data_IF_955318323451
#
_entry.id   IF_955318323451
#
_cell.length_a   1.000
_cell.length_b   1.000
_cell.length_c   1.000
_cell.angle_alpha   90.00
_cell.angle_beta   90.00
_cell.angle_gamma   90.00
#
_symmetry.space_group_name_H-M   'P 1'
#
loop_
_entity.id
_entity.type
_entity.pdbx_description
1 polymer ?
#
# COMPACT_ATOMS: atom_id res chain seq x y z
N UNK A 1 35.69 -16.26 10.66
CA UNK A 1 36.84 -16.60 9.79
C UNK A 1 36.17 -17.66 8.62
N UNK A 2 37.10 -17.78 7.55
CA UNK A 2 36.90 -18.50 6.39
C UNK A 2 37.12 -19.74 5.95
N UNK A 3 35.88 -20.31 5.61
CA UNK A 3 36.78 -21.84 5.64
C UNK A 3 36.67 -22.00 3.77
N UNK A 4 36.92 -22.98 3.58
CA UNK A 4 37.16 -23.79 2.31
C UNK A 4 36.30 -25.10 2.32
N UNK A 5 35.71 -25.66 1.71
CA UNK A 5 35.45 -26.87 1.31
C UNK A 5 36.17 -27.64 0.37
N UNK A 6 37.43 -28.66 1.34
CA UNK A 6 38.13 -29.61 1.01
C UNK A 6 37.28 -30.51 0.06
N UNK A 7 36.52 -31.52 0.98
CA UNK A 7 35.68 -32.56 0.28
C UNK A 7 33.93 -32.77 0.41
N UNK A 8 32.99 -32.00 -0.34
CA UNK A 8 31.74 -32.86 -0.09
C UNK A 8 31.42 -33.25 -0.56
N UNK A 9 30.70 -34.57 -0.31
CA UNK A 9 29.92 -35.73 -1.52
C UNK A 9 28.60 -36.22 -0.62
N UNK A 10 27.91 -37.47 -0.85
CA UNK A 10 26.81 -37.42 -0.28
C UNK A 10 26.61 -38.35 1.13
N UNK A 11 27.97 -38.54 1.67
CA UNK A 11 28.48 -39.00 2.72
C UNK A 11 28.86 -38.71 3.60
N UNK A 12 29.66 -37.25 3.11
CA UNK A 12 30.93 -36.72 3.85
C UNK A 12 31.12 -35.35 3.33
N UNK A 13 31.19 -34.23 4.38
CA UNK A 13 31.47 -32.90 4.46
C UNK A 13 33.11 -32.69 5.14
N UNK A 14 33.84 -32.25 4.36
CA UNK A 14 35.21 -31.97 5.19
C UNK A 14 35.40 -30.16 4.79
N UNK A 15 35.67 -29.49 6.08
CA UNK A 15 35.97 -28.28 5.91
C UNK A 15 37.11 -27.85 6.52
N UNK A 16 38.49 -27.23 5.94
CA UNK A 16 38.87 -26.41 6.75
C UNK A 16 39.28 -24.72 6.52
N UNK A 17 39.92 -24.29 7.01
CA UNK A 17 40.42 -23.24 7.13
C UNK A 17 40.96 -22.74 5.46
N UNK A 18 40.66 -21.14 5.19
CA UNK A 18 41.28 -20.63 3.64
C UNK A 18 43.42 -20.74 3.86
N UNK A 19 43.28 -20.26 5.46
CA UNK A 19 44.93 -20.36 5.54
C UNK A 19 45.09 -21.62 5.64
N UNK A 20 46.32 -22.13 4.72
CA UNK A 20 46.50 -23.38 5.19
C UNK A 20 48.00 -23.88 5.98
N UNK A 21 47.99 -22.78 6.38
CA UNK A 21 48.76 -22.93 7.93
C UNK A 21 47.78 -22.97 9.01
N UNK A 22 46.36 -22.83 8.80
CA UNK A 22 45.59 -23.15 9.93
C UNK A 22 45.09 -24.39 10.46
N UNK A 23 44.92 -24.50 11.96
CA UNK A 23 44.51 -25.81 12.28
C UNK A 23 43.37 -26.43 11.78
N UNK A 24 42.55 -25.27 12.17
CA UNK A 24 40.68 -25.48 12.02
C UNK A 24 40.63 -26.00 10.99
N UNK A 25 39.81 -26.91 11.67
CA UNK A 25 39.08 -28.22 10.32
C UNK A 25 37.81 -28.98 11.18
N UNK A 26 36.67 -29.44 10.50
CA UNK A 26 35.66 -29.78 10.78
C UNK A 26 35.00 -31.03 10.14
N UNK A 27 35.00 -32.20 10.06
CA UNK A 27 34.37 -33.33 9.93
C UNK A 27 32.90 -34.19 10.05
N UNK A 28 32.04 -33.53 9.05
CA UNK A 28 30.94 -34.42 9.42
C UNK A 28 30.64 -35.00 8.45
N UNK A 29 29.89 -36.63 8.93
CA UNK A 29 29.44 -37.69 8.13
C UNK A 29 28.30 -38.13 7.85
N UNK A 30 27.36 -38.11 7.27
CA UNK A 30 25.75 -38.76 6.65
C UNK A 30 25.51 -40.02 7.83
N UNK A 31 24.57 -39.75 8.46
CA UNK A 31 24.18 -41.08 9.57
C UNK A 31 23.49 -42.43 8.80
N UNK A 32 23.64 -43.52 8.88
CA UNK A 32 23.08 -44.19 7.45
C UNK A 32 22.08 -44.87 7.23
N UNK A 33 20.89 -44.05 8.39
CA UNK A 33 19.35 -44.24 9.01
C UNK A 33 18.65 -43.08 8.58
N UNK A 34 19.24 -41.94 8.23
CA UNK A 34 19.45 -40.33 8.42
C UNK A 34 19.55 -39.53 7.05
N UNK A 35 18.68 -38.55 6.64
CA UNK A 35 19.67 -37.55 5.73
C UNK A 35 20.44 -36.14 6.57
N UNK A 36 20.56 -36.45 8.04
CA UNK A 36 20.87 -35.77 9.15
C UNK A 36 22.76 -35.96 8.90
N UNK A 37 23.48 -35.29 9.10
CA UNK A 37 24.76 -35.38 9.02
C UNK A 37 25.78 -35.15 10.58
N UNK A 38 26.34 -35.86 11.20
CA UNK A 38 27.08 -35.78 12.78
C UNK A 38 28.37 -35.50 12.94
N UNK A 39 28.59 -34.06 13.12
CA UNK A 39 30.01 -33.57 13.23
C UNK A 39 30.89 -34.97 14.19
N UNK A 40 31.86 -35.47 13.45
CA UNK A 40 32.85 -36.44 13.96
C UNK A 40 33.86 -35.76 14.60
N UNK A 41 34.39 -34.49 14.04
CA UNK A 41 35.64 -34.30 14.37
C UNK A 41 35.73 -32.71 13.79
N UNK A 42 35.75 -32.11 14.71
CA UNK A 42 35.87 -30.20 14.92
C UNK A 42 37.38 -29.94 16.17
N UNK A 43 38.06 -29.59 15.16
CA UNK A 43 39.24 -28.20 15.93
C UNK A 43 38.92 -27.11 15.39
N UNK A 44 38.22 -26.50 17.01
CA UNK A 44 37.46 -25.57 16.88
C UNK A 44 38.37 -24.03 16.88
N UNK A 45 39.91 -24.29 17.74
CA UNK A 45 41.08 -23.46 17.93
C UNK A 45 41.35 -22.67 16.14
N UNK A 46 41.37 -21.79 15.71
CA UNK A 46 41.78 -20.83 14.71
C UNK A 46 43.40 -20.78 15.51
N UNK A 47 44.47 -21.19 14.60
CA UNK A 47 45.45 -20.54 14.64
C UNK A 47 46.25 -19.48 13.94
N UNK A 48 45.40 -19.53 12.79
CA UNK A 48 45.29 -18.07 12.01
C UNK A 48 45.52 -16.94 12.67
N UNK A 49 46.35 -16.00 12.04
CA UNK A 49 45.92 -14.37 12.47
C UNK A 49 45.07 -14.24 11.94
N UNK A 50 43.91 -13.31 12.67
CA UNK A 50 43.43 -12.42 12.45
C UNK A 50 43.04 -11.14 11.89
N UNK A 51 44.62 -10.62 11.01
CA UNK A 51 44.76 -10.00 10.13
C UNK A 51 43.94 -10.51 8.57
N UNK A 52 44.17 -11.90 8.69
CA UNK A 52 43.44 -12.23 7.19
C UNK A 52 41.85 -12.63 7.41
N UNK A 53 41.80 -11.86 8.19
CA UNK A 53 40.17 -11.73 7.98
C UNK A 53 39.67 -11.09 6.85
N UNK A 54 39.01 -11.44 6.17
CA UNK A 54 38.40 -10.21 5.35
C UNK A 54 37.09 -10.20 5.37
N UNK A 55 36.74 -8.91 5.79
CA UNK A 55 35.87 -8.18 6.34
C UNK A 55 34.59 -8.57 5.53
N UNK A 56 34.34 -9.01 4.50
CA UNK A 56 33.35 -9.39 3.61
C UNK A 56 33.45 -11.13 3.34
N UNK A 57 32.76 -11.84 4.19
CA UNK A 57 32.74 -13.36 4.17
C UNK A 57 31.76 -14.28 3.36
N UNK A 58 32.39 -14.92 2.28
CA UNK A 58 31.66 -15.43 1.37
C UNK A 58 30.44 -16.63 2.42
N UNK A 59 30.67 -17.05 2.76
CA UNK A 59 29.00 -17.64 4.13
C UNK A 59 28.84 -17.10 4.74
N UNK A 60 28.79 -15.72 4.90
CA UNK A 60 27.45 -14.75 5.82
C UNK A 60 26.07 -14.88 3.81
N UNK A 61 26.00 -15.94 4.35
CA UNK A 61 24.91 -15.99 3.37
C UNK A 61 23.61 -15.07 4.15
N UNK A 62 22.78 -14.92 2.70
CA UNK A 62 21.50 -13.74 3.24
C UNK A 62 20.32 -15.25 4.17
N UNK A 63 19.99 -16.21 3.73
CA UNK A 63 19.42 -17.11 4.60
C UNK A 63 20.44 -17.55 6.12
N UNK A 64 21.54 -17.36 6.50
CA UNK A 64 21.97 -17.80 7.59
C UNK A 64 21.74 -16.49 8.52
N UNK A 65 22.31 -15.30 7.68
CA UNK A 65 22.52 -14.29 8.43
C UNK A 65 20.65 -13.98 8.69
N UNK A 66 19.58 -13.58 7.96
CA UNK A 66 18.20 -13.64 8.06
C UNK A 66 17.47 -14.73 8.87
N UNK A 67 18.16 -15.85 9.37
CA UNK A 67 17.74 -17.00 10.38
C UNK A 67 17.90 -16.02 12.04
N UNK A 68 19.33 -15.95 11.81
CA UNK A 68 19.78 -15.05 13.25
C UNK A 68 18.94 -13.68 13.58
N UNK A 69 18.71 -13.02 12.64
CA UNK A 69 17.93 -11.73 13.02
C UNK A 69 16.16 -11.64 12.84
N UNK A 70 15.97 -13.02 12.61
CA UNK A 70 14.60 -13.04 12.40
C UNK A 70 13.42 -13.17 13.14
N UNK A 71 14.22 -13.28 14.80
CA UNK A 71 13.32 -12.35 16.25
C UNK A 71 13.65 -11.08 15.87
N UNK A 72 13.83 -10.09 15.30
CA UNK A 72 13.45 -8.94 14.78
C UNK A 72 12.50 -8.78 14.00
N UNK A 73 11.83 -9.64 13.64
CA UNK A 73 10.44 -9.81 12.99
C UNK A 73 10.05 -10.26 13.64
N UNK A 74 8.44 -9.82 12.98
CA UNK A 74 7.36 -10.50 13.71
C UNK A 74 5.93 -9.90 12.89
N UNK A 75 4.81 -10.73 12.75
CA UNK A 75 3.38 -10.70 12.07
C UNK A 75 3.41 -9.38 11.61
N UNK A 76 2.86 -8.75 12.68
CA UNK A 76 2.55 -7.15 13.00
C UNK A 76 4.00 -5.97 12.62
N UNK A 77 5.36 -6.59 12.97
CA UNK A 77 6.33 -5.69 13.52
C UNK A 77 6.87 -5.79 11.82
N UNK A 78 7.88 -4.36 11.25
CA UNK A 78 7.82 -4.40 10.47
C UNK A 78 9.51 -4.79 10.25
N UNK A 79 10.25 -4.53 11.26
CA UNK A 79 11.75 -5.38 11.25
C UNK A 79 12.78 -4.29 11.70
N UNK A 80 13.98 -4.90 11.27
CA UNK A 80 14.96 -4.42 10.94
C UNK A 80 15.31 -3.46 9.40
N UNK A 81 15.62 -2.27 9.50
CA UNK A 81 16.10 -1.45 7.93
C UNK A 81 17.40 -2.17 7.59
N UNK A 82 17.75 -2.26 5.99
CA UNK A 82 18.82 -2.99 5.54
C UNK A 82 20.07 -2.04 6.34
N UNK A 83 20.20 -0.46 6.76
CA UNK A 83 21.32 -0.07 7.64
C UNK A 83 21.87 -0.54 8.95
N UNK A 84 20.20 -0.87 9.31
CA UNK A 84 20.45 -1.69 10.65
C UNK A 84 20.96 -2.51 10.75
N UNK A 85 20.44 -3.34 9.91
CA UNK A 85 21.07 -4.87 9.85
C UNK A 85 22.74 -5.01 9.29
N UNK A 86 23.22 -3.88 8.43
CA UNK A 86 24.75 -4.03 8.07
C UNK A 86 25.22 -3.92 9.72
N UNK A 87 24.44 -2.88 10.53
CA UNK A 87 25.45 -2.67 11.74
C UNK A 87 25.12 -3.62 12.71
N UNK A 88 23.81 -4.22 12.94
CA UNK A 88 23.89 -5.63 13.94
C UNK A 88 24.77 -6.58 13.38
N UNK A 89 24.88 -6.87 11.99
CA UNK A 89 25.96 -7.99 11.73
C UNK A 89 26.88 -8.08 11.78
N UNK A 90 27.58 -6.23 12.11
CA UNK A 90 29.06 -5.83 12.16
C UNK A 90 29.20 -6.27 13.56
N UNK A 91 28.15 -5.58 14.63
CA UNK A 91 28.34 -5.32 16.01
C UNK A 91 28.64 -7.33 16.85
N UNK A 92 27.49 -8.16 16.22
CA UNK A 92 27.18 -9.37 17.02
C UNK A 92 28.15 -9.98 16.04
N UNK A 93 28.84 -10.25 14.89
CA UNK A 93 29.28 -10.97 14.05
C UNK A 93 30.50 -11.08 13.72
N UNK A 94 31.06 -9.56 13.73
CA UNK A 94 32.06 -8.97 12.83
C UNK A 94 32.15 -9.06 11.82
N UNK A 95 30.72 -9.16 11.06
CA UNK A 95 31.02 -9.81 9.32
C UNK A 95 30.51 -8.14 9.12
N UNK A 96 31.10 -7.98 7.69
CA UNK A 96 30.91 -6.50 6.65
C UNK A 96 30.15 -7.28 5.70
N UNK A 97 28.60 -6.83 5.49
CA UNK A 97 27.86 -6.93 4.27
C UNK A 97 27.63 -5.34 3.49
N UNK A 98 27.52 -5.62 2.43
CA UNK A 98 27.10 -4.63 1.61
C UNK A 98 25.47 -3.88 2.29
N UNK A 99 25.24 -3.08 1.39
CA UNK A 99 23.45 -2.85 1.14
C UNK A 99 22.23 -3.95 0.30
N UNK A 100 22.91 -4.27 -0.20
CA UNK A 100 22.20 -5.51 -1.17
C UNK A 100 22.23 -6.63 -0.42
N UNK A 101 23.12 -7.45 -0.18
CA UNK A 101 22.97 -8.29 1.14
C UNK A 101 22.42 -8.11 2.08
N UNK A 102 22.20 -7.05 2.95
CA UNK A 102 21.47 -6.52 3.89
C UNK A 102 20.11 -6.42 3.65
N UNK A 103 19.55 -6.30 2.50
CA UNK A 103 18.67 -6.00 1.39
C UNK A 103 17.84 -7.43 1.71
N UNK A 104 18.42 -8.12 1.10
CA UNK A 104 18.36 -10.19 0.81
C UNK A 104 17.94 -10.45 2.54
N UNK A 105 18.70 -10.16 2.93
CA UNK A 105 18.70 -10.84 4.59
C UNK A 105 17.55 -10.34 5.09
N UNK A 106 16.86 -9.23 5.19
CA UNK A 106 15.93 -8.71 5.30
C UNK A 106 14.43 -9.45 4.69
N UNK A 107 14.91 -9.63 3.64
CA UNK A 107 13.94 -10.40 2.55
C UNK A 107 13.63 -12.02 3.30
N UNK A 108 14.77 -12.85 3.59
CA UNK A 108 14.70 -14.01 4.20
C UNK A 108 14.44 -14.32 5.76
N UNK A 109 14.34 -12.74 6.24
CA UNK A 109 14.12 -12.96 7.81
C UNK A 109 12.49 -12.93 7.73
N UNK A 110 11.99 -11.50 6.72
CA UNK A 110 10.54 -11.83 6.38
C UNK A 110 9.98 -13.30 5.99
N UNK A 111 10.69 -13.38 5.11
CA UNK A 111 9.68 -15.40 4.68
C UNK A 111 9.75 -16.26 5.86
N UNK A 112 10.92 -16.19 6.46
CA UNK A 112 10.80 -16.94 7.59
C UNK A 112 9.83 -16.95 8.51
N UNK A 113 9.40 -15.39 8.83
CA UNK A 113 8.58 -15.11 9.84
C UNK A 113 7.00 -15.16 9.54
N UNK A 114 6.60 -14.61 7.95
CA UNK A 114 5.60 -14.66 7.74
C UNK A 114 5.06 -15.33 6.39
N UNK A 115 5.88 -16.21 6.17
CA UNK A 115 5.89 -17.46 4.82
C UNK A 115 6.27 -16.46 3.69
N UNK A 116 6.26 -17.71 2.50
CA UNK A 116 6.51 -16.58 1.17
C UNK A 116 5.12 -16.28 0.60
N UNK A 117 5.55 -15.45 0.15
CA UNK A 117 4.24 -15.05 -0.92
C UNK A 117 3.33 -16.23 -1.59
N UNK A 118 3.87 -17.19 -2.19
CA UNK A 118 3.06 -18.15 -2.65
C UNK A 118 2.38 -18.93 -1.66
N UNK A 119 2.54 -19.04 -0.40
CA UNK A 119 1.99 -19.63 0.61
C UNK A 119 0.62 -18.96 0.90
N UNK A 120 1.04 -17.29 0.79
CA UNK A 120 -0.43 -16.43 0.89
C UNK A 120 -1.41 -16.81 -0.04
N UNK A 121 -1.31 -17.26 -1.08
CA UNK A 121 -2.31 -17.42 -2.28
C UNK A 121 -2.72 -19.21 -1.74
N UNK A 122 -2.06 -19.86 -1.23
CA UNK A 122 -2.45 -21.09 -1.31
C UNK A 122 -3.72 -20.44 0.19
N UNK A 123 -2.92 -19.85 1.12
CA UNK A 123 -4.31 -19.61 2.20
C UNK A 123 -4.81 -18.58 2.12
N UNK A 124 -5.66 -18.25 0.80
CA UNK A 124 -6.13 -17.20 0.77
C UNK A 124 -8.02 -17.84 0.61
N UNK A 125 -8.35 -19.29 0.19
CA UNK A 125 -9.53 -19.45 0.43
C UNK A 125 -9.44 -19.82 2.12
N UNK A 126 -9.26 -20.26 2.71
CA UNK A 126 -9.20 -19.90 4.37
C UNK A 126 -9.28 -19.00 5.05
N UNK A 127 -8.94 -17.56 4.00
CA UNK A 127 -8.66 -16.24 4.85
C UNK A 127 -9.72 -15.78 4.30
N UNK A 128 -10.20 -15.92 3.15
CA UNK A 128 -11.77 -15.57 2.85
C UNK A 128 -12.88 -15.82 3.73
N UNK A 129 -12.73 -17.37 3.53
CA UNK A 129 -13.79 -17.85 5.09
C UNK A 129 -13.82 -17.26 6.35
N UNK A 130 -12.30 -17.25 6.59
CA UNK A 130 -12.46 -16.55 7.72
C UNK A 130 -12.69 -14.87 7.92
N UNK A 131 -12.68 -14.48 7.08
CA UNK A 131 -12.97 -12.87 6.90
C UNK A 131 -15.15 -12.72 6.77
N UNK A 132 -15.48 -13.77 6.18
CA UNK A 132 -16.77 -14.05 6.45
C UNK A 132 -17.70 -14.58 7.62
N UNK A 133 -16.90 -15.35 8.42
CA UNK A 133 -17.05 -15.72 9.55
C UNK A 133 -17.22 -14.49 10.76
N UNK A 134 -15.68 -14.13 10.42
CA UNK A 134 -15.87 -12.35 11.95
C UNK A 134 -16.52 -11.40 11.62
N UNK A 135 -16.71 -11.48 9.85
CA UNK A 135 -17.67 -10.02 9.37
C UNK A 135 -18.73 -10.66 9.10
N UNK A 136 -20.11 -10.96 9.71
CA UNK A 136 -21.50 -10.93 9.24
C UNK A 136 -21.49 -10.13 7.96
N UNK A 137 -22.22 -11.01 6.95
CA UNK A 137 -22.93 -9.76 5.93
C UNK A 137 -21.57 -9.51 4.86
N UNK A 138 -20.22 -9.93 5.08
CA UNK A 138 -19.52 -9.26 4.13
C UNK A 138 -19.51 -10.63 2.83
N UNK A 139 -18.83 -10.20 1.81
CA UNK A 139 -18.85 -10.72 0.51
C UNK A 139 -17.33 -11.16 0.19
N UNK A 140 -17.40 -12.56 -0.50
CA UNK A 140 -16.22 -12.53 -0.92
C UNK A 140 -16.05 -13.40 -1.82
N UNK A 141 -15.17 -13.13 -3.34
CA UNK A 141 -15.20 -14.08 -4.42
C UNK A 141 -14.07 -14.37 -4.42
N UNK A 142 -13.77 -15.79 -4.95
CA UNK A 142 -12.35 -15.93 -5.50
C UNK A 142 -12.60 -16.66 -7.01
N UNK A 143 -11.57 -16.48 -8.19
CA UNK A 143 -11.97 -16.87 -9.33
C UNK A 143 -10.32 -17.16 -9.26
N UNK A 144 -10.51 -18.69 -10.16
CA UNK A 144 -9.49 -19.29 -10.68
C UNK A 144 -9.41 -19.02 -12.17
N UNK A 145 -7.78 -19.40 -13.21
CA UNK A 145 -8.16 -19.26 -14.41
C UNK A 145 -8.39 -21.19 -14.80
N UNK A 146 -8.46 -21.56 -16.18
CA UNK A 146 -8.43 -22.69 -16.85
C UNK A 146 -7.31 -23.89 -16.19
N UNK A 147 -5.96 -23.36 -15.38
CA UNK A 147 -5.42 -23.84 -14.57
C UNK A 147 -5.13 -24.36 -13.49
N UNK A 148 -6.06 -23.46 -12.84
CA UNK A 148 -6.61 -23.71 -11.07
C UNK A 148 -5.70 -22.58 -10.64
N UNK A 149 -5.38 -21.32 -11.41
CA UNK A 149 -4.50 -20.45 -11.01
C UNK A 149 -4.87 -19.43 -10.08
N UNK A 150 -4.57 -18.52 -9.59
CA UNK A 150 -5.12 -17.57 -8.95
C UNK A 150 -5.18 -16.13 -10.52
N UNK A 151 -6.59 -16.08 -10.56
CA UNK A 151 -6.86 -14.64 -11.59
C UNK A 151 -7.50 -14.02 -10.73
N UNK A 152 -8.79 -13.81 -9.98
CA UNK A 152 -9.10 -12.25 -9.15
C UNK A 152 -9.66 -13.10 -7.96
N UNK A 153 -9.99 -12.18 -6.79
CA UNK A 153 -10.25 -12.05 -5.80
C UNK A 153 -10.81 -10.79 -5.44
N UNK A 154 -12.68 -10.64 -4.73
CA UNK A 154 -13.32 -9.62 -4.33
C UNK A 154 -13.92 -10.00 -3.14
N UNK A 155 -13.56 -8.68 -2.26
CA UNK A 155 -14.01 -8.68 -1.00
C UNK A 155 -14.52 -7.52 -0.52
N UNK A 156 -15.62 -7.25 0.02
CA UNK A 156 -16.83 -5.97 0.56
C UNK A 156 -17.44 -6.70 2.04
N UNK A 157 -16.24 -5.76 3.11
CA UNK A 157 -17.11 -6.28 4.67
C UNK A 157 -18.38 -5.70 4.58
N UNK A 158 -18.81 -6.69 5.38
CA UNK A 158 -20.45 -6.44 5.68
C UNK A 158 -21.01 -5.16 6.30
N UNK A 159 -19.68 -4.33 7.28
CA UNK A 159 -19.81 -2.62 7.77
C UNK A 159 -19.40 -1.97 6.69
N UNK A 160 -18.94 -2.27 5.39
CA UNK A 160 -18.71 -1.40 4.59
C UNK A 160 -19.87 -1.46 3.96
N UNK A 161 -20.96 -2.69 3.39
CA UNK A 161 -21.81 -2.55 2.39
C UNK A 161 -23.55 -1.96 3.15
N UNK A 162 -23.36 -2.08 4.98
CA UNK A 162 -24.00 -1.18 5.37
C UNK A 162 -23.73 -0.01 5.35
N UNK A 163 -22.98 0.16 5.84
CA UNK A 163 -22.19 1.63 5.43
C UNK A 163 -22.99 2.73 4.01
N UNK A 164 -22.67 1.85 3.23
CA UNK A 164 -23.08 2.12 2.02
C UNK A 164 -23.85 2.29 1.80
N UNK A 165 -25.10 1.60 2.57
CA UNK A 165 -26.57 1.35 2.14
C UNK A 165 -27.64 2.84 2.73
N UNK A 166 -26.82 3.37 3.65
CA UNK A 166 -26.80 4.29 4.45
C UNK A 166 -26.70 6.14 3.64
N UNK A 167 -25.80 5.89 2.62
CA UNK A 167 -25.28 7.06 1.79
C UNK A 167 -26.25 7.81 1.16
N UNK A 168 -25.80 8.62 0.74
CA UNK A 168 -26.70 9.26 -0.26
C UNK A 168 -25.68 8.92 -1.89
N UNK A 169 -26.60 8.52 -2.60
CA UNK A 169 -26.30 8.01 -3.88
C UNK A 169 -25.65 9.46 -4.69
N UNK A 170 -23.99 8.90 -4.92
CA UNK A 170 -22.73 9.95 -5.20
C UNK A 170 -22.61 9.69 -6.76
N UNK A 171 -23.14 10.26 -7.73
CA UNK A 171 -22.59 10.47 -9.26
C UNK A 171 -20.99 10.23 -9.65
N UNK A 172 -20.32 11.40 -9.22
CA UNK A 172 -19.40 11.41 -9.49
C UNK A 172 -18.05 11.65 -7.99
N UNK A 173 -17.06 11.84 -8.05
CA UNK A 173 -16.10 12.54 -7.19
C UNK A 173 -14.73 12.66 -7.69
N UNK A 174 -14.15 13.96 -7.17
CA UNK A 174 -12.50 14.50 -7.92
C UNK A 174 -11.91 14.54 -7.08
N UNK A 175 -10.43 13.99 -6.98
CA UNK A 175 -9.10 14.66 -6.24
C UNK A 175 -8.36 15.66 -7.09
N UNK A 176 -8.36 16.94 -6.62
CA UNK A 176 -7.95 18.28 -7.19
C UNK A 176 -7.10 18.97 -6.22
N UNK A 177 -5.74 19.04 -6.11
CA UNK A 177 -5.08 19.94 -5.90
C UNK A 177 -5.63 21.43 -5.14
N UNK A 178 -6.40 21.96 -5.55
CA UNK A 178 -6.70 23.00 -5.09
C UNK A 178 -8.70 23.42 -6.30
N UNK A 179 -9.37 24.29 -4.99
CA UNK A 179 -11.07 24.14 -6.14
C UNK A 179 -10.49 25.45 -6.88
N UNK A 180 -10.76 25.48 -8.21
CA UNK A 180 -10.39 26.31 -9.03
C UNK A 180 -10.88 26.21 -10.56
N UNK A 181 -11.35 26.92 -11.52
CA UNK A 181 -11.69 27.14 -13.07
C UNK A 181 -11.24 26.06 -13.76
N UNK A 182 -9.88 25.75 -13.52
CA UNK A 182 -9.10 24.81 -13.94
C UNK A 182 -9.61 23.24 -13.45
N UNK A 183 -9.65 22.93 -12.36
CA UNK A 183 -10.20 21.57 -11.61
C UNK A 183 -11.84 21.75 -12.28
N UNK A 184 -12.60 22.64 -12.10
CA UNK A 184 -14.23 22.36 -12.52
C UNK A 184 -14.18 21.81 -13.93
N UNK A 185 -13.42 22.40 -14.77
CA UNK A 185 -13.16 22.43 -16.27
C UNK A 185 -12.75 20.80 -16.91
N UNK A 186 -11.87 20.31 -15.48
CA UNK A 186 -11.16 19.24 -15.72
C UNK A 186 -11.95 18.48 -15.70
N UNK A 187 -12.94 18.49 -14.46
CA UNK A 187 -14.17 16.97 -13.65
C UNK A 187 -15.06 16.85 -14.40
N UNK A 188 -15.76 18.32 -15.10
CA UNK A 188 -16.94 18.02 -15.99
C UNK A 188 -16.36 17.50 -17.40
N UNK A 189 -15.09 17.61 -17.97
CA UNK A 189 -14.50 17.05 -18.91
C UNK A 189 -14.74 15.54 -18.63
N UNK A 190 -13.93 15.37 -17.26
CA UNK A 190 -13.97 14.01 -17.16
C UNK A 190 -15.67 13.32 -17.18
N UNK A 191 -16.20 14.14 -16.80
CA UNK A 191 -17.62 13.46 -16.21
C UNK A 191 -18.19 13.31 -17.61
N UNK A 192 -18.41 14.16 -18.83
CA UNK A 192 -18.86 14.08 -19.79
C UNK A 192 -18.48 12.81 -21.19
N UNK A 193 -17.42 12.31 -20.71
CA UNK A 193 -16.45 11.20 -21.16
C UNK A 193 -17.74 9.90 -20.92
N UNK A 194 -18.10 10.10 -19.54
CA UNK A 194 -18.43 8.34 -19.02
C UNK A 194 -20.20 9.11 -18.94
N UNK A 195 -20.70 10.16 -18.75
CA UNK A 195 -22.16 10.13 -18.62
C UNK A 195 -22.59 10.66 -20.00
N UNK A 196 -23.44 10.11 -20.69
CA UNK A 196 -23.63 10.79 -21.76
C UNK A 196 -24.47 12.07 -21.86
N UNK A 197 -24.69 12.66 -22.80
CA UNK A 197 -25.63 13.86 -22.97
C UNK A 197 -27.36 13.23 -22.90
N UNK A 198 -28.23 13.14 -21.90
CA UNK A 198 -29.46 12.85 -21.76
C UNK A 198 -30.23 14.19 -21.50
N UNK A 199 -31.02 14.19 -22.32
CA UNK A 199 -31.88 15.43 -22.03
C UNK A 199 -32.64 15.79 -20.93
N UNK A 200 -32.62 14.96 -19.89
CA UNK A 200 -32.90 14.50 -18.34
C UNK A 200 -32.05 15.08 -17.64
N UNK A 201 -30.31 15.12 -18.34
CA UNK A 201 -29.31 15.78 -17.35
C UNK A 201 -29.38 16.80 -16.96
N UNK A 202 -29.31 17.33 -15.75
CA UNK A 202 -29.70 18.81 -15.74
C UNK A 202 -28.03 18.91 -14.65
N UNK A 203 -27.12 19.59 -15.07
CA UNK A 203 -26.41 20.42 -14.08
C UNK A 203 -26.76 21.80 -13.68
N UNK A 204 -27.06 22.36 -11.84
CA UNK A 204 -27.76 22.96 -11.71
C UNK A 204 -26.62 23.87 -10.44
N UNK A 205 -25.97 24.64 -11.06
CA UNK A 205 -24.97 25.67 -10.26
C UNK A 205 -26.03 26.34 -9.37
N UNK A 206 -26.19 26.17 -8.15
CA UNK A 206 -27.30 27.56 -7.00
C UNK A 206 -26.60 28.38 -6.89
N UNK A 207 -25.32 28.62 -6.51
CA UNK A 207 -25.14 30.17 -5.67
C UNK A 207 -25.52 31.33 -6.78
N UNK A 208 -24.99 30.78 -8.27
CA UNK A 208 -25.05 32.31 -9.22
C UNK A 208 -26.94 32.10 -9.16
N UNK A 209 -27.45 31.48 -9.54
CA UNK A 209 -28.98 31.94 -9.47
C UNK A 209 -29.83 32.06 -8.40
N UNK A 210 -29.04 31.97 -7.22
CA UNK A 210 -29.70 32.57 -5.92
C UNK A 210 -29.35 33.82 -6.07
N UNK A 211 -28.32 34.61 -6.37
CA UNK A 211 -27.57 36.06 -6.69
C UNK A 211 -28.59 37.05 -7.04
N UNK A 212 -29.91 36.12 -7.70
CA UNK A 212 -31.19 37.24 -8.80
C UNK A 212 -32.05 37.47 -7.76
N UNK A 213 -32.68 36.75 -7.32
CA UNK A 213 -33.44 36.81 -6.28
C UNK A 213 -33.71 37.89 -5.34
N UNK A 214 -35.11 38.15 -5.40
CA UNK A 214 -35.73 39.42 -4.05
C UNK A 214 -35.79 38.41 -2.63
N UNK A 215 -35.00 38.87 -1.66
CA UNK A 215 -35.31 38.07 -0.39
C UNK A 215 -35.94 39.28 0.19
N UNK A 216 -36.85 39.00 1.19
CA UNK A 216 -37.72 39.53 2.31
C UNK A 216 -38.00 38.71 3.34
N UNK A 217 -37.39 39.45 4.48
CA UNK A 217 -37.68 38.80 5.83
C UNK A 217 -38.55 39.17 6.79
N UNK A 218 -39.38 37.96 7.05
CA UNK A 218 -40.82 37.77 7.20
C UNK A 218 -40.56 37.60 8.85
N UNK A 219 -39.79 36.76 9.41
CA UNK A 219 -38.98 36.51 10.65
C UNK A 219 -37.73 36.41 10.96
N UNK A 220 -36.86 35.47 12.19
CA UNK A 220 -35.78 35.60 12.09
C UNK A 220 -34.98 34.38 11.25
N UNK A 221 -36.19 33.50 11.43
CA UNK A 221 -35.78 32.00 10.36
C UNK A 221 -36.79 32.31 9.07
N UNK A 222 -37.59 32.97 8.74
CA UNK A 222 -38.45 32.97 7.87
C UNK A 222 -38.43 33.59 6.75
N UNK A 223 -38.62 33.62 5.14
CA UNK A 223 -37.93 34.54 4.35
C UNK A 223 -39.12 34.28 3.05
N UNK A 224 -39.60 34.86 2.70
CA UNK A 224 -40.24 35.54 1.37
C UNK A 224 -39.05 36.10 0.44
N UNK A 225 -38.67 34.65 -0.75
CA UNK A 225 -38.13 34.94 -1.83
C UNK A 225 -38.67 34.95 -2.91
N UNK A 226 -38.13 35.60 -4.08
CA UNK A 226 -39.22 36.27 -5.31
C UNK A 226 -38.59 35.88 -6.37
N UNK A 227 -38.90 35.26 -7.54
CA UNK A 227 -38.44 35.54 -8.89
C UNK A 227 -39.45 36.37 -9.66
N UNK A 228 -39.50 36.42 -10.67
CA UNK A 228 -40.01 37.65 -11.23
C UNK A 228 -42.13 37.16 -11.44
N UNK A 229 -42.01 35.91 -11.77
CA UNK A 229 -43.50 34.92 -11.92
C UNK A 229 -43.43 34.43 -10.46
N UNK A 230 -43.21 34.04 -8.98
CA UNK A 230 -43.40 33.17 -8.40
C UNK A 230 -42.91 33.54 -6.94
N UNK A 231 -43.16 33.19 -5.97
CA UNK A 231 -43.17 33.78 -4.67
C UNK A 231 -42.77 32.00 -3.54
N UNK A 232 -41.88 32.09 -2.73
CA UNK A 232 -41.60 30.95 -1.67
C UNK A 232 -40.96 31.58 -0.90
N UNK A 233 -41.82 30.58 0.25
CA UNK A 233 -41.04 30.70 1.53
C UNK A 233 -40.28 29.79 2.03
N UNK A 234 -39.09 29.93 2.50
CA UNK A 234 -38.19 30.05 2.95
C UNK A 234 -37.84 29.53 5.03
N UNK A 235 -37.77 28.43 5.47
CA UNK A 235 -37.63 28.69 6.86
C UNK A 235 -36.20 28.07 6.77
N UNK A 236 -34.87 28.44 7.19
CA UNK A 236 -33.37 28.44 7.42
C UNK A 236 -33.42 27.76 8.17
N UNK A 237 -34.28 27.33 9.56
CA UNK A 237 -33.95 26.74 10.77
C UNK A 237 -34.46 25.36 10.88
N UNK A 238 -35.83 25.64 10.00
CA UNK A 238 -37.03 24.02 9.59
C UNK A 238 -36.23 23.58 8.59
N UNK A 239 -35.32 23.95 7.92
CA UNK A 239 -34.30 23.65 6.57
C UNK A 239 -35.64 23.22 5.88
N UNK A 240 -36.62 24.28 5.35
CA UNK A 240 -37.76 23.98 4.44
C UNK A 240 -37.79 25.25 3.82
N UNK A 241 -38.56 24.66 2.47
CA UNK A 241 -39.00 25.81 1.66
C UNK A 241 -40.16 25.20 0.69
N UNK A 242 -40.91 25.66 0.12
CA UNK A 242 -42.07 25.51 -0.31
C UNK A 242 -41.66 24.96 -1.70
N UNK A 243 -40.75 25.49 -2.37
CA UNK A 243 -40.14 25.03 -3.75
C UNK A 243 -39.84 23.15 -3.81
N UNK A 244 -40.34 22.86 -2.43
CA UNK A 244 -39.32 21.46 -1.47
C UNK A 244 -38.18 20.79 -1.80
N UNK A 245 -37.52 21.46 -2.89
CA UNK A 245 -36.21 21.16 -3.09
C UNK A 245 -34.98 21.26 -1.80
N UNK A 246 -35.55 22.13 -0.64
CA UNK A 246 -34.58 21.87 0.60
C UNK A 246 -34.87 21.29 1.07
N UNK A 247 -36.33 20.95 1.16
CA UNK A 247 -37.03 19.58 2.27
C UNK A 247 -36.23 18.26 1.41
N UNK A 248 -36.54 18.19 -0.06
CA UNK A 248 -36.05 16.86 -0.41
C UNK A 248 -34.26 16.41 -0.64
N UNK A 249 -33.80 17.20 -1.03
CA UNK A 249 -32.53 17.39 -1.27
C UNK A 249 -31.49 17.26 0.03
N UNK A 250 -32.06 18.24 1.25
CA UNK A 250 -31.55 17.96 2.46
C UNK A 250 -29.99 19.07 2.36
N UNK A 251 -29.69 20.14 0.92
CA UNK A 251 -29.06 20.93 0.83
C UNK A 251 -29.80 21.92 0.10
N UNK A 252 -29.38 23.26 0.74
CA UNK A 252 -30.19 24.42 0.29
C UNK A 252 -30.40 24.47 -1.02
N UNK A 253 -31.37 24.81 -1.32
CA UNK A 253 -31.88 25.30 -2.56
C UNK A 253 -31.61 26.68 -3.23
N UNK A 254 -31.83 27.59 -4.30
CA UNK A 254 -31.55 28.57 -4.52
C UNK A 254 -32.18 29.67 -3.76
N UNK A 255 -33.50 29.16 -3.18
CA UNK A 255 -34.13 30.01 -2.43
C UNK A 255 -33.58 30.26 -1.12
N UNK A 256 -33.23 29.22 -0.75
CA UNK A 256 -32.59 28.92 0.81
C UNK A 256 -31.36 29.47 0.84
N UNK A 257 -30.30 29.90 -0.07
CA UNK A 257 -29.40 30.27 -0.61
C UNK A 257 -29.27 31.44 -0.33
N UNK A 258 -30.26 32.29 -1.25
CA UNK A 258 -30.55 33.89 -1.37
C UNK A 258 -31.03 34.10 -0.01
N UNK A 259 -31.49 33.66 0.59
CA UNK A 259 -32.17 33.67 2.00
C UNK A 259 -30.89 33.80 3.44
N UNK A 260 -30.18 32.80 3.14
CA UNK A 260 -28.75 32.48 3.92
C UNK A 260 -27.84 33.46 3.62
N UNK A 261 -27.48 34.06 2.48
CA UNK A 261 -26.77 35.22 1.84
C UNK A 261 -27.15 36.37 2.34
N UNK A 262 -28.93 36.64 2.56
CA UNK A 262 -29.65 37.99 2.69
C UNK A 262 -29.12 38.17 4.31
N UNK A 263 -28.22 37.15 4.74
CA UNK A 263 -28.42 37.40 6.63
C UNK A 263 -27.34 37.09 6.80
N UNK A 264 -26.54 37.02 5.83
CA UNK A 264 -24.50 37.02 5.57
C UNK A 264 -24.03 35.71 6.58
N UNK A 265 -25.13 34.74 6.31
CA UNK A 265 -24.20 33.42 6.89
C UNK A 265 -23.99 32.59 6.05
N UNK A 266 -23.10 31.48 6.24
CA UNK A 266 -22.50 30.44 5.36
C UNK A 266 -23.79 29.82 5.15
N UNK A 267 -23.97 29.39 3.34
CA UNK A 267 -25.40 28.73 3.08
C UNK A 267 -24.83 26.93 3.91
N UNK A 268 -23.55 26.80 3.53
CA UNK A 268 -23.27 25.20 4.43
C UNK A 268 -23.95 24.76 5.49
N UNK A 269 -23.80 26.02 6.69
CA UNK A 269 -24.39 25.92 7.71
C UNK A 269 -25.72 25.22 7.78
N UNK A 270 -26.71 24.85 6.71
CA UNK A 270 -27.87 24.67 6.50
C UNK A 270 -28.07 23.36 5.43
N UNK A 271 -26.99 22.99 5.26
CA UNK A 271 -26.81 21.65 5.35
C UNK A 271 -27.25 20.63 5.90
N UNK A 272 -27.83 19.35 5.38
CA UNK A 272 -28.80 18.50 6.25
C UNK A 272 -26.94 17.61 7.11
N UNK A 273 -26.96 16.81 8.06
CA UNK A 273 -26.39 15.84 8.81
C UNK A 273 -25.68 14.75 8.05
N UNK A 274 -26.75 14.25 6.86
CA UNK A 274 -26.66 13.13 6.58
C UNK A 274 -25.68 13.42 5.10
N UNK A 275 -25.58 14.84 4.56
CA UNK A 275 -24.38 14.87 3.59
C UNK A 275 -22.72 15.64 4.59
N UNK A 276 -23.22 15.28 5.53
CA UNK A 276 -21.59 16.03 6.57
C UNK A 276 -20.79 14.80 6.33
N UNK A 277 -19.29 14.85 6.48
CA UNK A 277 -18.25 14.14 6.68
C UNK A 277 -18.07 13.35 7.97
N UNK A 278 -18.69 14.07 8.94
CA UNK A 278 -18.87 12.86 10.25
C UNK A 278 -19.93 12.04 10.44
N UNK A 279 -20.55 12.27 9.34
CA UNK A 279 -22.17 11.07 9.31
C UNK A 279 -21.43 9.92 8.28
N UNK A 280 -20.76 10.64 7.43
CA UNK A 280 -20.13 9.22 6.87
C UNK A 280 -19.32 8.82 7.53
N UNK A 281 -18.59 9.36 8.19
CA UNK A 281 -17.60 8.49 8.77
C UNK A 281 -18.34 7.50 10.13
N UNK A 282 -19.41 7.88 10.87
CA UNK A 282 -20.47 7.29 11.59
C UNK A 282 -21.03 6.01 10.79
N UNK A 283 -21.18 6.56 9.02
CA UNK A 283 -21.79 5.11 8.65
C UNK A 283 -20.71 4.03 8.41
N UNK A 284 -19.41 4.31 8.81
CA UNK A 284 -18.71 3.21 8.65
C UNK A 284 -18.01 3.25 9.51
N UNK A 285 -18.11 3.31 10.92
CA UNK A 285 -17.76 3.06 12.24
C UNK A 285 -17.65 2.20 12.77
N UNK A 286 -18.29 0.94 11.54
CA UNK A 286 -18.39 -0.22 12.37
C UNK A 286 -17.03 -0.96 12.32
N UNK A 287 -16.71 -2.00 13.11
CA UNK A 287 -15.61 -2.05 13.14
C UNK A 287 -15.12 -3.50 12.04
N UNK A 288 -14.34 -3.54 11.55
CA UNK A 288 -13.71 -4.80 10.92
C UNK A 288 -12.51 -5.57 11.21
N UNK A 289 -13.10 -7.07 11.78
CA UNK A 289 -12.22 -7.52 12.67
C UNK A 289 -10.95 -8.57 11.66
N UNK A 290 -10.32 -8.97 11.95
CA UNK A 290 -9.19 -9.68 11.45
C UNK A 290 -9.63 -11.14 11.69
N UNK A 291 -9.48 -11.87 10.37
CA UNK A 291 -9.55 -13.43 10.30
C UNK A 291 -8.92 -14.57 11.50
N UNK A 292 -8.43 -13.78 12.16
CA UNK A 292 -7.42 -14.54 13.33
C UNK A 292 -6.23 -15.36 12.51
N UNK A 293 -5.77 -16.07 13.15
CA UNK A 293 -4.67 -16.60 12.98
C UNK A 293 -4.98 -18.04 11.88
N UNK A 294 -4.80 -18.24 11.03
CA UNK A 294 -5.18 -19.30 10.24
C UNK A 294 -5.00 -20.71 10.48
N UNK A 295 -3.22 -20.67 11.11
CA UNK A 295 -3.19 -22.31 11.33
C UNK A 295 -3.95 -23.06 12.51
N UNK A 296 -4.64 -22.39 12.94
CA UNK A 296 -5.23 -22.53 14.42
C UNK A 296 -6.47 -22.75 14.28
N UNK A 297 -7.20 -22.69 13.10
CA UNK A 297 -8.64 -22.97 13.15
C UNK A 297 -9.19 -24.18 11.85
N UNK A 298 -10.04 -24.73 12.62
CA UNK A 298 -10.70 -25.62 11.30
C UNK A 298 -11.69 -25.17 10.29
N UNK A 299 -11.32 -26.07 9.62
CA UNK A 299 -11.96 -25.55 7.93
C UNK A 299 -13.22 -26.50 7.58
N UNK A 300 -14.01 -25.97 6.62
CA UNK A 300 -14.68 -27.30 6.26
C UNK A 300 -14.08 -27.88 4.59
N UNK A 301 -13.99 -29.32 4.78
CA UNK A 301 -13.61 -29.81 3.51
C UNK A 301 -13.21 -29.19 2.08
N UNK A 302 -14.19 -28.38 1.92
CA UNK A 302 -14.52 -27.89 0.59
C UNK A 302 -13.76 -26.62 0.49
N UNK A 303 -13.25 -25.90 1.85
CA UNK A 303 -12.73 -24.78 1.85
C UNK A 303 -10.84 -25.37 1.91
N UNK A 304 -10.48 -26.27 2.60
CA UNK A 304 -9.27 -26.74 2.53
C UNK A 304 -8.77 -27.73 1.56
N UNK A 305 -9.92 -28.01 0.76
CA UNK A 305 -9.00 -28.52 -0.75
C UNK A 305 -9.06 -27.65 -1.66
N UNK A 306 -9.58 -26.36 -1.24
CA UNK A 306 -9.83 -25.17 -2.81
C UNK A 306 -8.39 -24.87 -2.41
N UNK A 307 -7.65 -25.01 -3.72
CA UNK A 307 -5.91 -24.82 -3.84
C UNK A 307 -5.95 -24.00 -4.85
N UNK A 308 -5.47 -22.75 -4.31
CA UNK A 308 -5.13 -21.69 -5.24
C UNK A 308 -3.95 -21.23 -5.23
N UNK A 309 -3.01 -21.67 -6.12
CA UNK A 309 -1.46 -21.47 -6.77
C UNK A 309 -1.45 -20.15 -7.00
N UNK A 310 -0.66 -19.56 -7.20
CA UNK A 310 -0.24 -18.04 -7.57
C UNK A 310 -0.18 -18.00 -8.70
N UNK A 311 -0.32 -16.63 -9.64
CA UNK A 311 -0.37 -16.20 -11.06
C UNK A 311 1.08 -16.96 -11.71
N UNK A 312 0.55 -17.32 -13.14
CA UNK A 312 1.75 -17.62 -13.83
C UNK A 312 2.65 -16.42 -14.31
N UNK A 313 3.71 -15.67 -13.38
CA UNK A 313 4.37 -14.85 -13.87
C UNK A 313 5.28 -15.64 -14.47
N UNK A 314 5.42 -15.00 -16.38
CA UNK A 314 6.84 -15.16 -16.93
C UNK A 314 7.70 -13.54 -16.49
N UNK A 315 8.73 -14.02 -15.72
CA UNK A 315 9.70 -13.39 -15.73
C UNK A 315 10.04 -12.51 -16.96
N UNK A 316 9.66 -11.73 -17.62
CA UNK A 316 10.13 -11.06 -19.05
C UNK A 316 11.50 -11.32 -19.28
N UNK A 317 12.13 -11.92 -19.77
CA UNK A 317 13.63 -12.11 -20.22
C UNK A 317 14.23 -10.60 -20.21
N UNK A 318 14.68 -10.19 -19.92
CA UNK A 318 15.64 -8.49 -19.80
C UNK A 318 16.97 -8.61 -18.75
N UNK A 319 17.72 -7.55 -19.59
CA UNK A 319 18.12 -6.57 -18.21
C UNK A 319 16.79 -5.86 -17.53
N UNK A 320 17.41 -6.46 -15.96
CA UNK A 320 16.46 -5.33 -14.95
C UNK A 320 16.65 -3.96 -15.63
N UNK A 321 15.77 -3.20 -15.49
CA UNK A 321 15.70 -1.17 -15.42
C UNK A 321 16.58 -0.87 -14.33
N UNK A 322 17.15 -0.04 -15.03
CA UNK A 322 18.09 0.59 -14.22
C UNK A 322 17.76 1.57 -13.69
N UNK A 323 16.22 2.38 -14.61
CA UNK A 323 16.21 3.02 -13.54
C UNK A 323 14.75 2.85 -12.79
N UNK A 324 14.07 3.58 -12.06
CA UNK A 324 13.27 3.40 -11.12
C UNK A 324 11.70 3.51 -12.04
N UNK A 325 10.43 2.85 -11.96
CA UNK A 325 9.52 3.08 -12.98
C UNK A 325 8.89 4.12 -11.38
N UNK A 326 8.57 5.24 -12.21
CA UNK A 326 7.73 5.63 -11.72
C UNK A 326 6.04 6.10 -11.71
N UNK A 327 5.72 5.77 -10.53
CA UNK A 327 4.10 5.78 -10.47
C UNK A 327 3.08 7.01 -11.57
N UNK A 328 1.80 7.11 -11.75
CA UNK A 328 0.98 8.26 -12.12
C UNK A 328 1.53 9.05 -11.80
N UNK A 329 1.09 9.25 -10.28
CA UNK A 329 1.17 10.48 -9.55
C UNK A 329 2.35 11.25 -9.28
N UNK A 330 3.38 10.97 -9.98
CA UNK A 330 4.94 11.64 -9.64
C UNK A 330 4.93 12.18 -11.34
N UNK A 331 4.33 11.84 -11.88
CA UNK A 331 4.15 12.72 -13.63
C UNK A 331 3.64 14.14 -13.02
N UNK A 332 4.48 15.15 -13.15
CA UNK A 332 4.08 16.77 -13.35
C UNK A 332 4.86 17.46 -12.11
N UNK A 333 5.14 16.75 -11.09
CA UNK A 333 5.28 17.74 -9.71
C UNK A 333 6.64 18.79 -10.35
N UNK A 334 6.55 19.51 -9.67
CA UNK A 334 7.25 20.56 -10.17
C UNK A 334 8.88 20.46 -8.95
N UNK A 335 9.99 19.96 -9.24
CA UNK A 335 10.84 19.16 -8.80
C UNK A 335 11.38 17.80 -9.21
N UNK A 336 10.43 17.14 -10.08
CA UNK A 336 10.59 16.30 -10.36
C UNK A 336 11.37 15.36 -11.72
N UNK A 337 11.93 16.69 -12.66
CA UNK A 337 12.73 16.39 -13.62
C UNK A 337 14.06 16.41 -12.75
N UNK A 338 14.86 15.09 -12.89
CA UNK A 338 16.10 14.33 -12.50
C UNK A 338 17.28 15.62 -13.08
N UNK A 339 17.61 16.44 -12.00
CA UNK A 339 18.52 17.53 -11.87
C UNK A 339 19.44 16.55 -12.80
N UNK A 340 19.87 17.15 -13.83
CA UNK A 340 21.08 16.59 -14.85
C UNK A 340 22.63 17.41 -14.00
N UNK A 341 22.88 16.23 -13.63
CA UNK A 341 24.29 15.88 -12.47
C UNK A 341 25.38 16.69 -13.89
N UNK A 342 25.54 18.38 -13.47
CA UNK A 342 26.74 19.00 -14.13
C UNK A 342 28.16 18.23 -13.83
N UNK A 343 28.88 17.91 -14.45
CA UNK A 343 30.40 17.44 -14.13
C UNK A 343 30.45 19.12 -13.69
N UNK A 344 31.54 19.08 -12.27
CA UNK A 344 31.70 19.93 -11.93
C UNK A 344 33.31 20.56 -11.90
N UNK A 345 33.92 20.30 -13.35
CA UNK A 345 35.01 20.61 -13.67
C UNK A 345 34.32 21.59 -15.09
N UNK A 346 34.19 21.04 -15.66
CA UNK A 346 33.31 21.62 -16.79
C UNK A 346 31.94 21.86 -17.30
N UNK A 347 30.93 22.04 -16.38
CA UNK A 347 29.96 22.39 -16.03
C UNK A 347 28.78 21.88 -17.26
N UNK A 348 28.94 20.81 -17.61
CA UNK A 348 28.01 20.03 -18.74
C UNK A 348 27.77 18.71 -18.09
N UNK A 349 26.74 17.94 -18.45
CA UNK A 349 25.67 16.86 -18.24
C UNK A 349 26.45 15.94 -19.00
N UNK A 350 26.73 14.86 -18.54
CA UNK A 350 26.74 13.19 -18.74
C UNK A 350 27.83 12.61 -18.83
N UNK A 351 28.43 13.30 -18.10
CA UNK A 351 29.90 12.63 -17.50
C UNK A 351 29.71 12.88 -15.93
N UNK A 352 30.95 12.74 -15.13
CA UNK A 352 31.41 13.33 -13.90
C UNK A 352 32.77 13.61 -13.87
N UNK A 353 33.24 14.43 -12.40
CA UNK A 353 34.67 14.90 -12.51
C UNK A 353 35.69 13.87 -12.99
N UNK A 354 35.71 12.19 -12.55
CA UNK A 354 36.32 11.36 -12.93
C UNK A 354 36.80 11.13 -14.01
N UNK A 355 35.44 10.99 -15.16
CA UNK A 355 35.41 11.02 -16.65
C UNK A 355 35.60 12.01 -17.46
N UNK A 356 35.84 13.21 -16.48
CA UNK A 356 35.66 14.34 -17.47
C UNK A 356 37.56 15.11 -18.67
N UNK A 357 37.23 14.24 -19.77
CA UNK A 357 38.06 14.64 -20.81
C UNK A 357 38.50 16.45 -20.65
N UNK A 358 38.31 17.10 -19.91
CA UNK A 358 39.18 18.77 -19.89
C UNK A 358 40.31 18.59 -19.25
N UNK A 359 41.12 18.81 -19.17
CA UNK A 359 42.59 19.50 -18.87
C UNK A 359 41.91 19.90 -17.64
N UNK A 360 43.66 18.93 -16.56
CA UNK A 360 43.10 20.00 -15.31
C UNK A 360 44.07 21.69 -15.37
N UNK A 361 43.11 22.67 -15.79
CA UNK A 361 43.45 23.96 -15.50
C UNK A 361 43.60 24.42 -13.96
#
# INVERSE_FOLDING_TARGET
>A
FEYKTVSSNKSRVLLSCVDENCMWRMRAIKLPVSDFFVVKKYVHEHTCDTTHRKANHRQASAKLLGSLISSNYGEKKEGLKPKQIIEQVRMLHGVHINYKQAWRVREEAKILVRGTPEDSYYNLSRWLYKITETNPGSLTYQHVDAAGKFKYAFVAFGPSIRGFSLMRRVIAVDVVDAENGASWKWFFRGLSQKIPDASDLKLVSRLGAAMLLNVYQVDRSEFEVKNETMKFVVDLEKRHCTCNVFDIDKIPCIHAIAAAKHIKRDENRFVDASHLTETWAKAYAESIHPGGELSTSTYPENIDELSCPPPATKKKSGRPPTKRKRSVGEFGVPGSKSQSHKCSRCGTGGHTKITCQRPIG
#
